data_IF_741594321599
#
_entry.id   IF_741594321599
#
_cell.length_a   1.000
_cell.length_b   1.000
_cell.length_c   1.000
_cell.angle_alpha   90.00
_cell.angle_beta   90.00
_cell.angle_gamma   90.00
#
_symmetry.space_group_name_H-M   'P 1'
#
loop_
_entity.id
_entity.type
_entity.pdbx_description
1 polymer ?
#
# COMPACT_ATOMS: atom_id res chain seq x y z
N UNK A 1 -0.26 7.18 -16.37
CA UNK A 1 0.46 6.48 -16.83
C UNK A 1 0.99 5.92 -15.32
N UNK A 2 1.46 4.37 -15.20
CA UNK A 2 2.19 4.04 -13.97
C UNK A 2 2.97 4.35 -13.54
N UNK A 3 2.99 4.20 -11.87
CA UNK A 3 4.30 4.62 -10.94
C UNK A 3 4.59 3.16 -10.56
N UNK A 4 5.84 3.83 -9.81
CA UNK A 4 6.66 2.70 -8.68
C UNK A 4 6.25 3.34 -7.37
N UNK A 5 5.83 3.04 -5.93
CA UNK A 5 5.05 4.24 -5.34
C UNK A 5 5.31 3.02 -4.35
N UNK A 6 5.96 3.50 -2.85
CA UNK A 6 6.77 3.25 -1.76
C UNK A 6 5.52 4.01 -0.73
N UNK A 7 4.93 3.26 0.10
CA UNK A 7 3.78 3.59 1.18
C UNK A 7 4.38 3.12 2.95
N UNK A 8 4.56 3.80 3.49
CA UNK A 8 5.36 3.33 5.34
C UNK A 8 3.87 3.52 5.94
N UNK A 9 3.31 2.76 7.11
CA UNK A 9 2.75 2.27 7.81
C UNK A 9 1.61 2.13 7.31
N UNK A 10 1.29 0.90 6.66
CA UNK A 10 0.54 0.78 5.86
C UNK A 10 -0.63 -0.53 6.15
N UNK A 11 -0.59 -0.14 7.71
CA UNK A 11 -1.10 -1.52 8.78
C UNK A 11 -2.28 -1.38 8.42
N UNK A 12 -2.90 -0.54 8.74
CA UNK A 12 -4.34 0.16 8.88
C UNK A 12 -4.45 1.63 8.59
N UNK A 13 -5.90 2.22 8.69
CA UNK A 13 -5.94 3.54 8.30
C UNK A 13 -5.95 4.12 7.20
N UNK A 14 -5.18 5.34 6.68
CA UNK A 14 -5.19 6.22 6.08
C UNK A 14 -4.10 5.23 4.91
N UNK A 15 -3.19 5.20 5.37
CA UNK A 15 -2.04 3.97 4.34
C UNK A 15 -2.49 3.09 3.83
N UNK A 16 -3.63 2.36 4.63
CA UNK A 16 -3.81 0.97 3.89
C UNK A 16 -4.82 1.63 2.77
N UNK A 17 -5.46 2.44 2.95
CA UNK A 17 -6.50 2.96 2.21
C UNK A 17 -5.86 3.09 0.83
N UNK A 18 -5.47 4.53 0.83
CA UNK A 18 -3.94 5.11 -0.23
C UNK A 18 -3.74 3.30 -0.98
N UNK A 19 -2.98 3.08 -0.38
CA UNK A 19 -1.92 1.69 -1.61
C UNK A 19 -3.24 1.26 -2.15
N UNK A 20 -4.46 0.63 -1.43
CA UNK A 20 -5.43 0.24 -2.55
C UNK A 20 -6.06 1.06 -3.46
N UNK A 21 -6.06 2.06 -2.80
CA UNK A 21 -6.75 3.19 -4.41
C UNK A 21 -5.42 3.46 -5.38
N UNK A 22 -4.55 3.14 -5.44
CA UNK A 22 -3.29 3.18 -6.05
C UNK A 22 -2.89 2.36 -6.75
N UNK A 23 -2.78 0.89 -5.85
CA UNK A 23 -2.93 -0.14 -6.32
C UNK A 23 -3.83 -0.33 -7.85
N UNK A 24 -5.16 0.05 -7.26
CA UNK A 24 -6.50 0.11 -8.45
C UNK A 24 -6.50 0.96 -8.93
N UNK A 25 -5.61 1.66 -9.19
CA UNK A 25 -5.11 3.25 -10.16
C UNK A 25 -4.34 2.54 -11.07
N UNK A 26 -3.77 1.39 -11.08
CA UNK A 26 -2.78 0.45 -12.26
C UNK A 26 -1.32 1.34 -11.49
N UNK A 27 -1.04 1.58 -10.75
CA UNK A 27 0.55 1.74 -10.10
C UNK A 27 0.70 0.17 -9.35
N UNK A 28 2.37 0.38 -9.42
CA UNK A 28 2.99 -0.40 -8.95
C UNK A 28 2.91 0.14 -7.05
N UNK A 29 2.47 -0.93 -5.86
CA UNK A 29 2.62 -0.11 -4.95
C UNK A 29 3.43 -1.06 -3.79
N UNK A 30 4.54 -0.72 -3.67
CA UNK A 30 5.06 -1.56 -2.15
C UNK A 30 5.17 -1.03 -0.59
N UNK A 31 4.34 -1.56 -0.23
CA UNK A 31 3.57 -1.25 1.56
C UNK A 31 4.57 -1.99 2.18
N UNK A 32 5.10 -1.35 3.53
CA UNK A 32 6.24 -1.54 4.76
C UNK A 32 5.35 -0.85 5.76
N UNK A 33 4.83 -1.93 6.60
CA UNK A 33 4.53 -1.91 8.16
C UNK A 33 5.62 -2.25 9.08
N UNK A 34 5.45 -1.93 10.27
CA UNK A 34 6.01 -3.02 11.33
C UNK A 34 5.44 -4.38 11.95
N UNK A 35 4.17 -4.65 10.95
CA UNK A 35 3.85 -5.92 11.21
C UNK A 35 3.23 -6.70 10.09
N UNK A 36 4.00 -7.74 9.99
CA UNK A 36 3.73 -8.36 8.77
C UNK A 36 2.70 -9.22 8.68
N UNK A 37 2.13 -9.35 10.19
CA UNK A 37 0.77 -9.99 10.37
C UNK A 37 -0.43 -9.39 9.33
N UNK A 38 -0.48 -7.97 8.72
CA UNK A 38 -1.32 -7.39 8.51
C UNK A 38 -1.53 -7.11 7.10
N UNK A 39 -0.39 -7.92 6.42
CA UNK A 39 -0.68 -8.02 4.71
C UNK A 39 -1.43 -9.01 4.48
N UNK A 40 -2.53 -8.82 4.04
CA UNK A 40 -3.28 -9.67 3.12
C UNK A 40 -3.21 -9.96 1.74
N UNK A 41 -2.79 -10.88 1.32
CA UNK A 41 -2.42 -10.58 0.02
C UNK A 41 -3.36 -10.01 -1.19
#
# INVERSE_FOLDING_TARGET
MSKNIVITGTSRGIGFELAQLLAGAGHHVITLSRKTSSIEP
#
